data_IF_097527351127
#
_entry.id   IF_097527351127
#
_cell.length_a   1.000
_cell.length_b   1.000
_cell.length_c   1.000
_cell.angle_alpha   90.00
_cell.angle_beta   90.00
_cell.angle_gamma   90.00
#
_symmetry.space_group_name_H-M   'P 1'
#
loop_
_entity.id
_entity.type
_entity.pdbx_description
1 polymer ?
#
# COMPACT_ATOMS: atom_id res chain seq x y z
N UNK A 1 -23.42 4.59 10.14
CA UNK A 1 -24.57 3.71 10.64
C UNK A 1 -24.37 3.33 11.54
N UNK A 2 -25.45 3.39 12.32
CA UNK A 2 -26.02 3.15 13.78
C UNK A 2 -25.70 1.43 13.82
N UNK A 3 -25.61 0.65 14.89
CA UNK A 3 -25.67 -0.64 14.77
C UNK A 3 -24.77 -1.58 13.46
N UNK A 4 -23.92 -1.16 13.28
CA UNK A 4 -23.47 -1.48 11.65
C UNK A 4 -22.17 -1.40 12.41
N UNK A 5 -21.46 -2.70 12.74
CA UNK A 5 -19.78 -3.20 13.00
C UNK A 5 -19.09 -3.71 11.56
N UNK A 6 -18.24 -3.16 11.86
CA UNK A 6 -16.68 -3.73 11.00
C UNK A 6 -16.35 -4.75 11.28
N UNK A 7 -16.24 -6.29 11.19
CA UNK A 7 -15.32 -7.20 11.36
C UNK A 7 -14.04 -6.83 11.18
N UNK A 8 -13.06 -7.39 12.24
CA UNK A 8 -11.95 -7.03 12.10
C UNK A 8 -10.52 -8.25 11.41
N UNK A 9 -10.30 -7.77 10.54
CA UNK A 9 -9.75 -8.56 9.42
C UNK A 9 -8.45 -9.28 10.43
N UNK A 10 -8.48 -10.48 9.79
CA UNK A 10 -7.94 -11.80 10.28
C UNK A 10 -8.82 -12.11 11.49
N UNK A 11 -10.20 -11.99 11.82
CA UNK A 11 -11.01 -12.64 12.56
C UNK A 11 -12.20 -13.13 11.91
N UNK A 12 -12.92 -14.18 12.63
CA UNK A 12 -13.68 -15.19 12.27
C UNK A 12 -15.29 -14.38 12.82
N UNK A 13 -16.46 -14.30 12.46
CA UNK A 13 -17.93 -14.14 13.18
C UNK A 13 -18.16 -15.66 13.00
N UNK A 14 -19.22 -16.06 14.08
CA UNK A 14 -19.62 -16.97 14.76
C UNK A 14 -20.72 -16.63 14.14
N UNK A 15 -21.77 -16.99 13.47
CA UNK A 15 -22.84 -16.41 12.56
C UNK A 15 -23.91 -16.39 13.96
N UNK A 16 -24.17 -17.90 14.18
CA UNK A 16 -25.07 -18.57 15.66
C UNK A 16 -24.71 -17.42 16.84
N UNK A 17 -23.75 -17.08 16.99
CA UNK A 17 -23.13 -17.16 18.73
C UNK A 17 -23.13 -15.00 18.61
N UNK A 18 -22.82 -14.51 17.32
CA UNK A 18 -21.83 -13.19 16.95
C UNK A 18 -20.97 -13.30 17.79
N UNK A 19 -20.33 -14.48 18.01
CA UNK A 19 -19.01 -14.11 18.88
C UNK A 19 -17.65 -13.80 17.58
N UNK A 20 -16.95 -13.08 17.95
CA UNK A 20 -15.79 -12.57 16.86
C UNK A 20 -14.23 -13.24 17.60
N UNK A 21 -13.65 -14.35 16.45
CA UNK A 21 -12.28 -14.52 17.46
C UNK A 21 -10.94 -14.30 16.18
N UNK A 22 -9.84 -13.86 16.81
CA UNK A 22 -8.84 -13.97 15.93
C UNK A 22 -8.56 -15.16 15.54
N UNK A 23 -8.60 -15.66 14.20
CA UNK A 23 -7.84 -16.67 13.82
C UNK A 23 -6.53 -16.63 12.84
N UNK A 24 -5.99 -15.77 12.43
CA UNK A 24 -4.68 -14.92 12.33
C UNK A 24 -3.89 -13.95 12.87
N UNK A 25 -2.58 -13.93 13.42
CA UNK A 25 -1.72 -14.71 13.10
C UNK A 25 -1.98 -16.17 14.17
N UNK A 26 -2.08 -17.46 14.26
CA UNK A 26 -2.46 -18.34 14.98
C UNK A 26 -1.28 -18.49 16.85
N UNK A 27 -0.37 -18.83 16.18
CA UNK A 27 0.91 -19.05 17.49
C UNK A 27 2.09 -18.72 16.40
N UNK A 28 3.16 -18.15 17.31
CA UNK A 28 4.75 -18.22 17.21
C UNK A 28 5.21 -18.08 15.64
N UNK A 29 5.01 -16.65 15.25
CA UNK A 29 5.42 -16.07 14.01
C UNK A 29 6.85 -15.96 14.57
N UNK A 30 7.89 -17.04 13.90
CA UNK A 30 9.34 -16.67 13.94
C UNK A 30 9.52 -15.31 13.88
N UNK A 31 9.97 -14.57 14.93
CA UNK A 31 10.34 -13.06 14.25
C UNK A 31 12.07 -13.08 14.77
N UNK A 32 12.98 -14.21 14.97
CA UNK A 32 14.23 -14.15 15.02
C UNK A 32 14.95 -13.79 13.29
N UNK A 33 15.83 -12.94 13.02
CA UNK A 33 16.15 -12.55 12.46
C UNK A 33 16.93 -13.10 11.44
N UNK A 34 16.63 -13.43 10.12
CA UNK A 34 17.49 -14.32 9.19
C UNK A 34 17.87 -13.59 7.78
N UNK A 35 18.96 -13.21 7.52
CA UNK A 35 19.27 -12.72 6.06
C UNK A 35 18.64 -13.16 5.21
N UNK A 36 18.54 -14.21 5.48
CA UNK A 36 17.88 -15.34 4.01
C UNK A 36 15.94 -14.56 3.89
N UNK A 37 15.17 -14.08 5.23
CA UNK A 37 14.05 -13.34 5.04
C UNK A 37 13.93 -12.27 3.47
N UNK A 38 14.99 -11.52 3.83
CA UNK A 38 14.94 -10.55 2.15
C UNK A 38 14.91 -11.44 0.97
N UNK A 39 15.28 -12.79 0.71
CA UNK A 39 15.07 -13.19 -0.53
C UNK A 39 13.44 -13.92 -0.52
N UNK A 40 13.23 -14.24 0.38
CA UNK A 40 12.19 -14.92 0.75
C UNK A 40 11.03 -13.83 0.36
N UNK A 41 10.96 -12.56 1.14
CA UNK A 41 10.35 -11.34 0.40
C UNK A 41 10.40 -11.32 -0.81
N UNK A 42 11.53 -10.85 -1.45
CA UNK A 42 11.57 -10.74 -2.96
C UNK A 42 11.07 -12.12 -3.55
N UNK A 43 11.14 -12.93 -3.20
CA UNK A 43 10.79 -14.16 -4.09
C UNK A 43 8.85 -14.60 -4.11
N UNK A 44 8.59 -13.99 -2.92
CA UNK A 44 7.04 -13.90 -2.76
C UNK A 44 6.63 -13.18 -3.34
N UNK A 45 7.02 -11.80 -3.75
CA UNK A 45 6.78 -10.49 -4.84
C UNK A 45 6.98 -11.38 -6.18
N UNK A 46 8.07 -11.61 -6.54
CA UNK A 46 8.28 -11.90 -7.78
C UNK A 46 7.04 -13.44 -8.29
N UNK A 47 6.92 -14.39 -7.53
CA UNK A 47 6.17 -15.46 -7.56
C UNK A 47 4.40 -14.94 -7.82
N UNK A 48 4.20 -13.87 -6.95
CA UNK A 48 2.91 -13.48 -7.11
C UNK A 48 2.72 -12.78 -8.62
N UNK A 49 3.75 -11.87 -8.49
CA UNK A 49 3.58 -11.13 -10.26
C UNK A 49 3.78 -12.04 -11.00
N UNK A 50 4.42 -13.25 -11.31
CA UNK A 50 4.54 -14.47 -12.38
C UNK A 50 2.92 -14.91 -12.22
N UNK A 51 2.45 -15.66 -11.19
CA UNK A 51 1.17 -16.48 -10.83
C UNK A 51 0.13 -15.22 -11.24
N UNK A 52 -0.10 -14.09 -11.23
CA UNK A 52 -0.84 -12.95 -11.55
C UNK A 52 -0.48 -13.04 -13.44
N UNK A 53 0.56 -12.47 -14.01
CA UNK A 53 0.50 -12.65 -15.32
C UNK A 53 0.56 -14.08 -16.19
N UNK A 54 0.02 -15.24 -15.42
CA UNK A 54 -0.51 -16.14 -15.97
C UNK A 54 -1.86 -16.15 -16.11
N UNK A 55 -2.15 -15.42 -15.19
CA UNK A 55 -3.54 -15.49 -14.84
C UNK A 55 -4.87 -15.44 -15.53
N UNK A 56 -4.17 -13.22 -15.87
CA UNK A 56 -4.62 -12.39 -17.01
C UNK A 56 -3.96 -11.03 -17.45
N UNK A 57 -4.67 -10.51 -17.60
CA UNK A 57 -3.81 -8.87 -18.41
C UNK A 57 -2.98 -8.55 -16.94
N UNK A 58 -1.94 -8.45 -16.63
CA UNK A 58 -1.29 -7.60 -15.33
C UNK A 58 -0.98 -6.23 -15.74
N UNK A 59 -1.53 -5.11 -15.01
CA UNK A 59 -1.52 -3.83 -15.10
C UNK A 59 -0.50 -3.21 -13.52
N UNK A 60 0.43 -2.38 -13.77
CA UNK A 60 1.30 -2.34 -13.17
C UNK A 60 1.07 -0.97 -12.95
N UNK A 61 0.95 -0.21 -12.16
CA UNK A 61 1.09 1.46 -11.31
C UNK A 61 2.48 1.66 -11.47
N UNK A 62 3.29 2.72 -12.25
CA UNK A 62 4.14 3.31 -11.82
C UNK A 62 4.18 4.60 -10.86
N UNK A 63 5.38 4.86 -10.19
CA UNK A 63 5.69 6.06 -9.50
C UNK A 63 6.86 6.49 -8.86
N UNK A 64 6.95 7.55 -8.63
CA UNK A 64 8.70 7.76 -8.10
C UNK A 64 8.59 6.92 -7.01
N UNK A 65 7.71 6.25 -6.31
CA UNK A 65 7.87 5.40 -4.58
C UNK A 65 8.77 4.77 -5.22
N UNK A 66 8.95 3.74 -3.64
CA UNK A 66 10.10 2.00 -3.78
C UNK A 66 8.64 1.17 -3.66
N UNK A 67 7.75 1.37 -3.35
CA UNK A 67 6.99 0.04 -3.99
C UNK A 67 6.51 -0.12 -5.23
N UNK A 68 6.27 0.64 -5.74
CA UNK A 68 6.01 0.84 -6.92
C UNK A 68 7.41 -0.33 -7.97
N UNK A 69 8.52 0.43 -7.33
CA UNK A 69 9.55 -0.34 -8.37
C UNK A 69 10.05 -1.71 -7.67
N UNK A 70 9.59 -1.90 -6.48
CA UNK A 70 9.55 -3.09 -5.92
C UNK A 70 8.91 -4.64 -6.81
N UNK A 71 7.36 -3.80 -7.28
CA UNK A 71 6.38 -4.59 -7.77
C UNK A 71 7.68 -4.20 -9.87
N UNK A 72 7.75 -3.13 -10.44
CA UNK A 72 8.85 -3.18 -11.33
C UNK A 72 9.83 -3.90 -11.92
N UNK A 73 11.02 -4.37 -10.41
CA UNK A 73 11.88 -5.24 -10.48
C UNK A 73 11.48 -6.80 -10.30
N UNK A 74 9.99 -7.30 -9.90
CA UNK A 74 9.77 -8.15 -9.41
C UNK A 74 8.84 -8.58 -11.35
N UNK A 75 8.89 -7.84 -12.32
CA UNK A 75 8.25 -8.20 -13.33
C UNK A 75 9.51 -8.23 -14.37
N UNK A 76 10.68 -7.97 -14.11
CA UNK A 76 11.66 -8.42 -14.96
C UNK A 76 11.97 -9.19 -15.92
N UNK A 77 11.38 -10.54 -15.61
CA UNK A 77 10.94 -11.68 -16.72
C UNK A 77 10.04 -11.41 -17.33
N UNK A 78 9.24 -10.41 -17.34
CA UNK A 78 7.56 -11.01 -18.15
C UNK A 78 7.67 -9.13 -18.68
N UNK A 79 8.33 -8.74 -18.96
CA UNK A 79 7.72 -7.29 -18.98
C UNK A 79 6.89 -7.00 -20.13
N UNK A 80 7.17 -7.72 -21.33
CA UNK A 80 6.49 -8.04 -22.51
C UNK A 80 4.84 -8.40 -22.50
N UNK A 81 4.43 -8.83 -21.32
CA UNK A 81 3.38 -9.65 -20.90
C UNK A 81 2.59 -8.42 -20.30
N UNK A 82 3.16 -7.39 -19.29
CA UNK A 82 2.75 -6.91 -18.55
C UNK A 82 2.47 -5.17 -19.02
N UNK A 83 1.29 -4.23 -18.64
CA UNK A 83 0.59 -3.24 -18.91
C UNK A 83 1.35 -2.29 -17.63
N UNK A 84 2.01 -0.84 -18.25
CA UNK A 84 2.41 -0.30 -17.07
C UNK A 84 1.58 1.13 -16.70
N UNK A 85 1.57 1.67 -15.74
CA UNK A 85 1.02 2.90 -16.41
C UNK A 85 1.22 3.73 -15.43
N UNK A 86 1.15 5.32 -15.63
CA UNK A 86 1.41 6.53 -14.69
C UNK A 86 0.22 7.50 -15.03
N UNK A 87 -0.62 8.52 -14.04
CA UNK A 87 -1.73 9.04 -13.76
C UNK A 87 -1.32 10.25 -14.21
N UNK A 88 -1.38 11.14 -15.02
CA UNK A 88 -1.16 12.73 -15.35
C UNK A 88 -2.35 13.38 -14.57
N UNK A 89 -2.08 14.32 -13.12
CA UNK A 89 -3.31 15.10 -12.85
C UNK A 89 -2.50 16.02 -12.14
N UNK A 90 -3.05 17.42 -12.34
CA UNK A 90 -2.08 18.22 -11.52
C UNK A 90 -2.12 17.74 -9.87
N UNK A 91 -2.82 16.82 -9.57
CA UNK A 91 -2.76 16.47 -8.01
C UNK A 91 -1.33 15.81 -7.82
N UNK A 92 -0.43 15.25 -8.51
CA UNK A 92 0.33 13.94 -9.06
C UNK A 92 1.82 14.94 -8.64
N UNK A 93 2.75 14.56 -8.17
CA UNK A 93 3.93 15.06 -8.25
C UNK A 93 4.97 15.00 -9.23
N UNK A 94 5.45 15.87 -9.11
CA UNK A 94 6.53 15.96 -10.53
C UNK A 94 7.05 15.01 -10.71
N UNK A 95 7.68 14.46 -9.60
CA UNK A 95 9.34 13.40 -9.46
C UNK A 95 8.11 11.89 -9.59
N UNK A 96 6.42 11.72 -9.47
CA UNK A 96 6.27 10.81 -9.66
C UNK A 96 5.56 10.35 -11.33
N UNK A 97 5.92 11.70 -12.21
CA UNK A 97 5.66 11.31 -13.63
C UNK A 97 7.15 11.20 -14.22
N UNK A 98 8.08 11.84 -13.64
CA UNK A 98 9.71 12.26 -14.34
C UNK A 98 10.41 10.75 -13.82
N UNK A 99 10.17 9.94 -12.87
CA UNK A 99 11.09 8.43 -12.98
C UNK A 99 10.17 7.62 -13.09
N UNK A 100 8.75 7.50 -13.50
CA UNK A 100 7.83 6.43 -14.53
C UNK A 100 8.97 6.39 -15.61
N UNK A 101 8.95 7.65 -16.41
CA UNK A 101 9.42 8.06 -17.46
C UNK A 101 10.59 7.34 -17.70
N UNK A 102 11.25 8.19 -16.55
CA UNK A 102 12.80 7.44 -16.65
C UNK A 102 12.95 5.66 -16.41
N UNK A 103 12.33 5.00 -15.64
CA UNK A 103 12.16 3.49 -15.56
C UNK A 103 11.77 3.21 -16.43
N UNK A 104 10.58 3.17 -17.25
CA UNK A 104 9.90 2.90 -18.80
C UNK A 104 10.96 2.74 -19.79
N UNK A 105 12.15 3.71 -20.08
CA UNK A 105 13.18 4.13 -20.80
C UNK A 105 14.13 2.92 -20.73
N UNK A 106 14.48 2.60 -19.35
CA UNK A 106 15.17 1.41 -19.43
C UNK A 106 15.51 0.26 -19.98
N UNK A 107 13.90 -0.33 -20.65
CA UNK A 107 13.56 -1.51 -21.28
C UNK A 107 12.95 -0.97 -22.11
N UNK A 108 13.02 -1.93 -23.47
CA UNK A 108 12.40 -1.50 -24.96
C UNK A 108 11.01 -2.10 -24.83
N UNK A 109 10.79 -3.41 -23.88
CA UNK A 109 9.70 -4.12 -23.81
C UNK A 109 8.59 -3.66 -22.96
N UNK A 110 9.23 -2.78 -22.35
CA UNK A 110 7.76 -2.03 -21.26
C UNK A 110 7.24 -1.02 -21.86
N UNK A 111 5.52 -1.75 -21.79
CA UNK A 111 4.67 -0.84 -22.39
C UNK A 111 4.16 0.23 -21.29
N UNK A 112 4.38 1.17 -21.47
CA UNK A 112 4.20 2.25 -20.34
C UNK A 112 3.24 2.83 -21.00
N UNK A 113 2.27 3.56 -20.10
CA UNK A 113 0.84 4.36 -20.36
C UNK A 113 0.97 5.26 -19.66
N UNK A 114 1.07 6.79 -20.50
CA UNK A 114 0.61 7.71 -19.36
C UNK A 114 -0.64 8.44 -19.32
N UNK A 115 -1.11 8.00 -18.61
CA UNK A 115 -2.84 8.01 -18.47
C UNK A 115 -3.29 9.35 -17.80
N UNK A 116 -4.01 10.54 -18.61
CA UNK A 116 -4.24 11.78 -18.74
C UNK A 116 -5.57 11.60 -17.76
N UNK A 117 -5.81 12.48 -16.42
CA UNK A 117 -6.95 12.84 -15.51
C UNK A 117 -7.91 13.31 -16.05
N UNK A 118 -8.86 12.56 -16.01
CA UNK A 118 -10.36 13.51 -16.96
C UNK A 118 -11.17 13.46 -16.09
N UNK A 119 -12.20 14.26 -16.04
CA UNK A 119 -13.41 14.00 -15.49
C UNK A 119 -14.48 13.09 -15.50
N UNK A 120 -14.39 12.50 -14.29
CA UNK A 120 -15.39 10.97 -14.11
C UNK A 120 -16.84 11.35 -14.55
N UNK A 121 -17.43 10.54 -15.07
CA UNK A 121 -19.00 10.55 -15.31
C UNK A 121 -19.80 10.70 -14.12
N UNK A 122 -20.67 11.01 -13.70
CA UNK A 122 -21.37 11.07 -12.57
C UNK A 122 -21.92 10.08 -12.12
N UNK A 123 -22.26 8.65 -13.07
CA UNK A 123 -22.87 7.52 -12.36
C UNK A 123 -21.94 6.76 -11.93
N UNK A 124 -20.33 6.82 -12.69
CA UNK A 124 -19.10 6.45 -12.53
C UNK A 124 -18.82 6.79 -10.52
N UNK A 125 -19.01 7.94 -9.94
CA UNK A 125 -18.92 8.48 -9.15
C UNK A 125 -19.99 7.81 -7.93
N UNK A 126 -21.29 7.86 -8.58
CA UNK A 126 -22.28 6.73 -7.89
C UNK A 126 -22.01 5.84 -7.75
N UNK A 127 -21.85 5.13 -8.29
CA UNK A 127 -21.32 3.71 -8.81
C UNK A 127 -19.98 3.28 -7.45
N UNK A 128 -19.15 4.31 -7.51
CA UNK A 128 -18.14 3.88 -6.85
C UNK A 128 -18.21 4.16 -5.00
N UNK A 129 -19.04 5.23 -5.29
CA UNK A 129 -19.93 5.57 -3.71
C UNK A 129 -20.31 4.30 -3.51
N UNK A 130 -21.43 4.50 -3.85
CA UNK A 130 -22.33 2.94 -3.44
C UNK A 130 -21.37 1.47 -2.89
N UNK A 131 -20.82 1.52 -3.60
CA UNK A 131 -19.69 -0.12 -3.72
C UNK A 131 -18.98 0.26 -2.58
N UNK A 132 -18.15 1.44 -2.14
CA UNK A 132 -17.74 2.02 -1.03
C UNK A 132 -18.44 2.29 0.25
N UNK A 133 -19.61 2.17 0.57
CA UNK A 133 -20.86 3.01 1.24
C UNK A 133 -20.05 4.58 1.55
N UNK A 134 -19.94 5.31 0.76
CA UNK A 134 -18.81 6.34 0.59
C UNK A 134 -17.92 6.77 1.65
N UNK A 135 -17.11 5.75 1.96
CA UNK A 135 -15.87 5.46 2.84
C UNK A 135 -14.38 5.63 2.46
N UNK A 136 -14.89 5.43 0.94
CA UNK A 136 -13.56 5.77 -0.11
C UNK A 136 -13.43 7.07 -0.70
N UNK A 137 -13.17 7.92 0.18
CA UNK A 137 -13.10 9.66 -0.16
C UNK A 137 -11.01 9.70 -0.58
N UNK A 138 -11.24 11.11 -0.67
CA UNK A 138 -9.73 11.33 -1.39
C UNK A 138 -9.11 11.62 -2.67
N UNK A 139 -7.90 11.19 -2.65
CA UNK A 139 -7.46 11.02 -4.14
C UNK A 139 -7.81 10.37 -4.77
N UNK A 140 -7.96 8.81 -4.28
CA UNK A 140 -8.80 7.92 -5.18
C UNK A 140 -9.46 7.88 -5.68
N UNK A 141 -10.73 9.24 -5.28
CA UNK A 141 -12.58 9.35 -5.87
C UNK A 141 -11.79 10.42 -6.90
N UNK A 142 -11.06 11.10 -6.75
CA UNK A 142 -10.93 12.28 -7.67
C UNK A 142 -10.12 11.83 -9.17
N UNK A 143 -9.45 10.84 -9.20
CA UNK A 143 -8.82 10.07 -10.70
C UNK A 143 -9.97 9.07 -11.30
N UNK A 144 -11.42 8.62 -10.89
CA UNK A 144 -12.09 8.15 -11.44
C UNK A 144 -12.00 8.17 -13.28
N UNK A 145 -12.10 9.18 -13.35
CA UNK A 145 -11.82 8.70 -14.91
C UNK A 145 -10.85 8.21 -15.79
N UNK A 146 -9.05 8.72 -14.90
CA UNK A 146 -8.35 7.77 -15.31
C UNK A 146 -8.05 6.36 -14.98
N UNK A 147 -8.68 5.93 -13.97
CA UNK A 147 -8.88 4.63 -13.68
C UNK A 147 -9.69 4.00 -14.72
N UNK A 148 -11.15 4.34 -15.05
CA UNK A 148 -11.75 3.77 -16.33
C UNK A 148 -10.81 3.89 -17.66
N UNK A 149 -10.19 4.65 -17.74
CA UNK A 149 -9.26 4.59 -18.98
C UNK A 149 -8.33 3.75 -19.04
N UNK A 150 -7.44 3.46 -17.78
CA UNK A 150 -6.22 2.59 -17.55
C UNK A 150 -7.09 1.38 -16.77
N UNK A 151 -8.23 0.97 -16.97
CA UNK A 151 -8.90 -0.78 -16.82
C UNK A 151 -8.73 -1.21 -18.84
N UNK A 152 -8.91 -0.17 -19.63
CA UNK A 152 -9.12 -0.91 -20.97
C UNK A 152 -7.18 -1.27 -21.10
N UNK A 153 -6.21 -1.58 -20.63
CA UNK A 153 -5.62 -2.13 -20.67
C UNK A 153 -4.88 -3.75 -19.74
N UNK A 154 -5.50 -4.04 -19.21
CA UNK A 154 -5.41 -4.79 -18.12
C UNK A 154 -6.58 -5.51 -16.94
N UNK A 155 -6.55 -6.04 -16.86
CA UNK A 155 -7.63 -6.61 -15.84
C UNK A 155 -7.83 -6.87 -14.40
N UNK A 156 -6.22 -6.99 -14.19
CA UNK A 156 -5.85 -6.53 -13.05
C UNK A 156 -4.57 -6.05 -12.87
N UNK A 157 -5.48 -5.25 -11.35
CA UNK A 157 -3.75 -4.06 -11.00
C UNK A 157 -2.95 -4.50 -10.37
N UNK A 158 -2.09 -4.46 -10.26
CA UNK A 158 -1.01 -4.49 -9.23
C UNK A 158 -0.82 -3.14 -8.37
N UNK A 159 -0.45 -2.72 -7.57
CA UNK A 159 -0.48 -1.69 -6.84
C UNK A 159 0.90 -1.84 -5.66
N UNK A 160 1.41 -0.52 -5.47
CA UNK A 160 2.04 -0.51 -4.02
C UNK A 160 1.40 -0.63 -2.96
N UNK A 161 0.55 -0.78 -2.96
CA UNK A 161 -0.64 -0.43 -1.22
C UNK A 161 0.24 -1.93 -0.53
N UNK A 162 -0.36 -1.06 0.39
CA UNK A 162 0.75 -1.95 1.95
C UNK A 162 2.19 -1.73 1.84
N UNK A 163 2.81 -1.58 1.01
CA UNK A 163 4.48 -2.05 0.99
C UNK A 163 4.99 -0.65 1.65
N UNK A 164 4.65 0.21 2.54
CA UNK A 164 4.92 0.78 3.97
C UNK A 164 4.80 0.10 5.24
N UNK A 165 4.63 -1.40 5.20
CA UNK A 165 5.10 -2.47 6.06
C UNK A 165 6.74 -2.49 5.86
N UNK A 166 7.49 -2.45 4.24
CA UNK A 166 8.45 -2.37 4.46
C UNK A 166 9.29 -1.60 5.08
N UNK A 167 9.09 -0.50 5.26
CA UNK A 167 9.24 0.55 5.60
C UNK A 167 8.94 1.23 7.10
N UNK A 168 8.37 0.09 8.17
CA UNK A 168 8.58 0.71 9.84
C UNK A 168 7.59 1.58 9.76
N UNK A 169 6.31 2.16 8.87
CA UNK A 169 5.22 3.30 9.14
C UNK A 169 4.88 3.74 10.14
N UNK A 170 4.54 2.83 11.29
CA UNK A 170 4.14 3.57 12.32
C UNK A 170 5.63 3.14 13.43
N UNK A 171 6.47 2.54 13.56
CA UNK A 171 7.55 2.60 14.35
C UNK A 171 7.84 3.99 14.61
N UNK A 172 8.27 4.20 16.23
CA UNK A 172 8.68 5.52 16.97
C UNK A 172 10.01 5.50 16.96
N UNK A 173 10.77 4.43 16.94
CA UNK A 173 12.05 4.10 17.22
C UNK A 173 12.39 2.96 16.28
N UNK A 174 14.01 2.77 15.61
CA UNK A 174 14.50 1.84 14.89
C UNK A 174 13.91 0.39 15.44
N UNK A 175 14.29 0.50 17.30
CA UNK A 175 14.76 -0.86 17.76
C UNK A 175 12.97 -0.52 18.88
N UNK A 176 11.76 -0.92 18.31
CA UNK A 176 11.24 -1.22 19.10
C UNK A 176 10.61 -1.66 20.27
N UNK A 177 10.67 -1.82 22.15
CA UNK A 177 10.57 -2.53 22.48
C UNK A 177 8.84 -2.94 23.56
N UNK A 178 8.54 -1.56 22.84
CA UNK A 178 6.95 -1.69 23.08
C UNK A 178 6.23 -1.07 22.05
N UNK A 179 4.92 -1.56 21.63
CA UNK A 179 3.98 -0.58 21.41
C UNK A 179 3.77 0.27 22.31
N UNK A 180 3.67 1.83 21.35
CA UNK A 180 3.23 2.76 21.45
C UNK A 180 2.24 3.64 20.74
N UNK A 181 1.06 3.74 21.58
CA UNK A 181 -0.43 4.05 20.52
C UNK A 181 0.14 5.50 19.94
N UNK A 182 0.75 6.49 20.78
CA UNK A 182 1.10 7.71 20.24
C UNK A 182 1.61 8.02 18.70
N UNK A 183 2.50 7.00 19.05
CA UNK A 183 2.90 7.16 17.46
C UNK A 183 2.23 6.48 16.27
N UNK A 184 0.75 5.60 16.54
CA UNK A 184 0.24 5.34 15.32
C UNK A 184 -0.78 6.41 15.82
N UNK A 185 -0.87 7.15 16.72
CA UNK A 185 -2.15 8.20 16.76
C UNK A 185 -1.54 9.40 15.53
N UNK A 186 -0.34 9.46 16.20
CA UNK A 186 0.34 10.76 15.36
C UNK A 186 -0.01 10.43 13.65
N UNK A 187 0.03 9.58 12.79
CA UNK A 187 0.03 9.40 11.68
C UNK A 187 -1.93 9.85 11.30
N UNK A 188 -2.71 9.68 12.25
CA UNK A 188 -4.44 10.65 12.12
C UNK A 188 -4.03 11.78 11.54
N UNK A 189 -5.23 12.12 11.40
CA UNK A 189 -5.21 13.68 11.62
C UNK A 189 -6.98 13.99 12.05
N UNK A 190 -6.16 14.50 13.59
CA UNK A 190 -7.10 15.24 14.79
C UNK A 190 -7.43 14.04 15.41
N UNK A 191 -7.39 12.49 15.79
CA UNK A 191 -7.76 11.84 15.85
C UNK A 191 -8.58 11.90 16.95
N UNK A 192 -10.28 11.63 16.91
CA UNK A 192 -11.50 11.88 17.88
C UNK A 192 -10.64 10.68 18.96
N UNK A 193 -11.37 10.47 20.36
CA UNK A 193 -11.02 9.57 21.19
C UNK A 193 -11.41 7.97 20.87
N UNK A 194 -13.07 7.88 20.27
CA UNK A 194 -13.04 6.60 19.35
C UNK A 194 -12.00 6.27 18.91
N UNK A 195 -11.27 6.55 17.84
CA UNK A 195 -10.14 5.98 17.31
C UNK A 195 -8.91 5.72 18.60
N UNK A 196 -8.58 6.57 19.84
CA UNK A 196 -8.14 6.02 20.71
C UNK A 196 -8.17 4.65 21.41
N UNK A 197 -9.68 4.48 21.57
CA UNK A 197 -10.66 3.33 22.26
C UNK A 197 -10.05 2.23 21.39
N UNK A 198 -10.91 2.31 20.34
CA UNK A 198 -10.61 1.39 19.26
C UNK A 198 -9.22 0.83 19.32
N UNK A 199 -8.08 1.49 18.80
CA UNK A 199 -6.60 1.04 18.88
C UNK A 199 -5.99 0.10 20.42
N UNK A 200 -6.52 1.05 21.54
CA UNK A 200 -6.43 0.15 22.77
C UNK A 200 -7.26 -1.36 22.98
N UNK A 201 -8.18 -1.17 22.45
CA UNK A 201 -9.10 -2.28 22.14
C UNK A 201 -8.10 -3.17 21.10
N UNK A 202 -7.68 -3.03 20.30
CA UNK A 202 -6.90 -3.72 19.33
C UNK A 202 -5.41 -3.66 19.96
N UNK A 203 -5.19 -3.12 20.59
CA UNK A 203 -3.68 -3.64 20.91
C UNK A 203 -4.46 -4.74 22.55
N UNK A 204 -5.49 -4.60 23.33
CA UNK A 204 -5.31 -5.94 23.90
C UNK A 204 -5.81 -6.90 23.33
N UNK A 205 -6.17 -6.92 22.60
CA UNK A 205 -6.32 -8.37 21.40
C UNK A 205 -5.43 -8.96 20.96
N UNK A 206 -4.16 -8.17 20.62
CA UNK A 206 -3.06 -8.60 19.87
C UNK A 206 -2.59 -9.91 20.32
N UNK A 207 -2.27 -10.80 19.29
CA UNK A 207 -1.50 -11.74 19.40
C UNK A 207 -0.10 -11.75 20.25
N UNK A 208 -0.21 -12.84 21.20
CA UNK A 208 0.94 -12.86 22.21
C UNK A 208 2.07 -13.57 21.57
N UNK A 209 3.35 -13.23 21.63
CA UNK A 209 4.82 -13.57 21.23
C UNK A 209 5.09 -12.90 19.90
N UNK A 210 4.43 -12.14 19.52
CA UNK A 210 4.59 -10.90 18.32
C UNK A 210 5.70 -10.01 19.30
N UNK A 211 7.16 -9.85 18.26
CA UNK A 211 7.75 -8.68 18.62
C UNK A 211 7.06 -7.30 18.49
N UNK A 212 7.52 -6.01 19.26
CA UNK A 212 6.85 -5.37 18.73
C UNK A 212 6.60 -4.29 17.36
N UNK A 213 7.83 -4.76 16.41
CA UNK A 213 8.23 -4.21 14.95
C UNK A 213 6.75 -4.83 14.58
N UNK A 214 6.73 -6.34 14.84
CA UNK A 214 5.95 -7.02 14.45
C UNK A 214 4.19 -6.46 14.38
N UNK A 215 3.93 -6.53 15.71
CA UNK A 215 2.66 -5.58 16.37
C UNK A 215 2.61 -4.51 15.08
N UNK A 216 3.41 -3.79 15.16
CA UNK A 216 3.52 -2.42 14.52
C UNK A 216 3.10 -2.49 13.08
N UNK A 217 3.68 -3.78 12.70
CA UNK A 217 3.46 -4.04 10.99
C UNK A 217 1.36 -4.68 11.03
N UNK A 218 1.16 -5.55 11.53
CA UNK A 218 0.01 -6.16 11.96
C UNK A 218 -1.31 -5.07 12.24
N UNK A 219 -0.54 -4.28 12.66
CA UNK A 219 -1.54 -3.20 13.14
C UNK A 219 -1.65 -1.97 11.66
N UNK A 220 -0.26 -2.16 10.93
CA UNK A 220 -0.55 -1.49 9.77
C UNK A 220 -2.06 -2.18 8.46
N UNK A 221 -1.01 -3.47 8.50
CA UNK A 221 -2.28 -4.47 7.76
C UNK A 221 -3.76 -4.56 8.43
N UNK A 222 -4.32 -4.55 9.05
CA UNK A 222 -5.58 -4.62 9.96
C UNK A 222 -5.72 -3.69 9.81
N UNK A 223 -5.56 -2.02 10.49
CA UNK A 223 -6.36 -0.94 10.45
C UNK A 223 -6.28 -0.43 9.32
N UNK A 224 -4.66 -0.35 8.51
CA UNK A 224 -4.48 0.61 7.39
C UNK A 224 -5.12 0.17 6.11
N UNK A 225 -4.29 -1.05 6.10
CA UNK A 225 -4.51 -2.30 5.23
C UNK A 225 -6.03 -2.82 4.96
N UNK A 226 -6.94 -3.31 5.87
CA UNK A 226 -8.14 -3.48 5.94
C UNK A 226 -9.15 -2.76 6.19
N UNK A 227 -9.13 -1.43 6.90
CA UNK A 227 -10.22 -0.91 7.43
C UNK A 227 -9.86 0.34 6.00
N UNK A 228 -8.93 0.92 5.43
CA UNK A 228 -9.09 2.50 4.55
C UNK A 228 -8.34 1.69 3.09
N UNK A 229 -7.07 0.86 3.23
CA UNK A 229 -6.70 0.59 1.68
C UNK A 229 -8.01 0.00 1.29
N UNK A 230 -8.37 -0.96 2.05
CA UNK A 230 -9.20 -2.09 1.18
C UNK A 230 -10.57 -1.50 0.73
N UNK A 231 -11.64 -0.93 1.62
CA UNK A 231 -12.61 -0.23 0.94
C UNK A 231 -12.16 0.74 -0.16
N UNK A 232 -11.17 1.11 -0.59
CA UNK A 232 -10.61 1.84 -1.47
C UNK A 232 -10.09 0.77 -2.54
N UNK A 233 -9.42 -0.48 -2.29
CA UNK A 233 -9.75 -1.08 -3.05
C UNK A 233 -10.30 -2.06 -3.94
N UNK A 234 -11.97 -2.04 -3.03
CA UNK A 234 -13.12 -2.59 -3.43
C UNK A 234 -13.54 -1.76 -4.53
N UNK A 235 -13.87 -0.53 -4.17
CA UNK A 235 -14.24 0.58 -4.62
C UNK A 235 -13.62 1.00 -5.80
N UNK A 236 -12.26 0.22 -6.22
CA UNK A 236 -11.84 0.69 -7.36
C UNK A 236 -12.10 -0.80 -8.19
N UNK A 237 -12.23 -1.55 -7.85
CA UNK A 237 -12.80 -3.19 -8.24
C UNK A 237 -14.03 -2.62 -9.54
N UNK A 238 -14.72 -1.71 -9.66
CA UNK A 238 -15.88 -1.49 -10.61
C UNK A 238 -14.57 -1.12 -12.17
N UNK A 239 -13.16 -1.23 -12.32
CA UNK A 239 -12.56 -0.74 -13.10
C UNK A 239 -11.42 -1.94 -13.28
N UNK A 240 -11.04 -2.84 -11.98
CA UNK A 240 -10.07 -3.70 -12.78
C UNK A 240 -9.75 -4.46 -11.08
N UNK A 241 -9.11 -5.75 -11.20
CA UNK A 241 -9.46 -6.72 -9.93
C UNK A 241 -7.64 -6.22 -9.01
N UNK A 242 -8.05 -5.97 -8.15
CA UNK A 242 -6.99 -5.17 -7.13
C UNK A 242 -6.25 -5.89 -6.72
N UNK A 243 -5.53 -5.83 -6.62
CA UNK A 243 -3.98 -6.35 -5.64
C UNK A 243 -2.62 -6.16 -5.49
N UNK A 244 -1.75 -6.70 -4.20
CA UNK A 244 -0.62 -6.10 -3.80
C UNK A 244 -0.11 -7.32 -3.42
N UNK A 245 0.81 -7.10 -3.70
CA UNK A 245 1.98 -8.73 -3.57
C UNK A 245 2.65 -8.43 -2.05
N UNK A 246 2.44 -7.20 -1.49
CA UNK A 246 2.68 -6.97 0.32
C UNK A 246 1.21 -7.51 0.91
N UNK A 247 0.29 -7.50 0.54
CA UNK A 247 -1.03 -8.22 0.90
C UNK A 247 -0.85 -9.93 1.41
N UNK A 248 0.16 -10.55 2.11
CA UNK A 248 0.10 -11.82 1.78
C UNK A 248 0.62 -12.21 3.75
N UNK A 249 -0.08 -13.39 4.15
CA UNK A 249 0.51 -13.43 5.37
C UNK A 249 1.94 -14.00 5.25
N UNK A 250 2.03 -14.89 3.73
CA UNK A 250 3.15 -15.23 3.82
C UNK A 250 4.76 -14.05 3.63
N UNK A 251 4.08 -13.21 3.21
CA UNK A 251 4.85 -12.00 2.98
C UNK A 251 4.86 -11.30 4.60
N UNK A 252 3.91 -11.40 4.97
CA UNK A 252 3.68 -10.50 6.61
C UNK A 252 4.85 -11.71 7.34
N UNK A 253 4.52 -12.86 7.39
CA UNK A 253 5.56 -13.42 7.95
C UNK A 253 6.81 -13.81 7.66
N UNK A 254 7.35 -13.43 6.41
CA UNK A 254 8.36 -13.31 5.93
C UNK A 254 9.12 -11.76 6.34
N UNK A 255 8.57 -10.65 6.46
CA UNK A 255 8.90 -9.20 6.99
C UNK A 255 9.29 -9.85 8.79
N UNK A 256 8.20 -10.09 9.52
CA UNK A 256 8.47 -10.79 10.50
C UNK A 256 9.95 -11.24 10.81
N UNK A 257 11.14 -11.58 10.18
CA UNK A 257 11.98 -12.10 10.42
C UNK A 257 13.50 -11.32 9.60
N UNK A 258 12.82 -10.14 9.05
CA UNK A 258 14.00 -9.14 8.57
C UNK A 258 14.39 -8.53 9.49
N UNK A 259 15.60 -8.12 9.47
CA UNK A 259 16.09 -7.74 10.49
C UNK A 259 15.68 -5.61 10.91
N UNK A 260 15.59 -5.36 12.00
CA UNK A 260 14.74 -3.92 11.89
C UNK A 260 15.69 -2.98 11.66
N UNK A 261 16.99 -3.08 11.30
CA UNK A 261 17.77 -1.65 10.37
C UNK A 261 17.65 -1.92 9.01
N UNK A 262 16.89 -2.94 8.36
CA UNK A 262 16.44 -3.21 6.92
C UNK A 262 15.19 -2.46 6.74
N UNK A 263 14.14 -2.62 7.95
CA UNK A 263 12.51 -2.10 7.61
C UNK A 263 12.80 -0.41 8.07
N UNK A 264 13.42 -0.32 8.79
CA UNK A 264 13.99 1.07 9.30
C UNK A 264 14.82 1.75 8.61
N UNK A 265 14.16 2.73 8.14
CA UNK A 265 15.20 3.54 6.88
C UNK A 265 15.23 3.41 5.16
N UNK A 266 13.87 2.22 5.60
CA UNK A 266 13.66 1.99 3.56
C UNK A 266 14.96 1.17 2.94
N UNK A 267 15.37 0.47 3.82
CA UNK A 267 16.20 -0.30 2.97
C UNK A 267 15.85 -1.57 2.85
N UNK A 268 14.95 -2.25 3.37
CA UNK A 268 14.15 -3.65 2.65
C UNK A 268 14.11 -2.84 0.97
N UNK A 269 13.08 -2.25 0.91
CA UNK A 269 12.59 -2.40 -0.46
C UNK A 269 13.79 -1.72 -1.80
N UNK A 270 15.01 -1.55 -1.11
CA UNK A 270 16.24 -1.21 -1.67
C UNK A 270 16.47 -2.64 -1.97
N UNK A 271 16.75 -3.60 -1.11
CA UNK A 271 17.36 -4.80 -0.98
C UNK A 271 16.68 -5.85 -1.79
N UNK A 272 15.36 -5.32 -1.89
CA UNK A 272 14.25 -6.04 -2.69
C UNK A 272 14.34 -6.02 -4.29
N UNK A 273 14.71 -4.39 -4.71
CA UNK A 273 14.67 -4.22 -5.68
C UNK A 273 16.53 -5.12 -6.03
N UNK A 274 17.48 -4.79 -5.59
CA UNK A 274 18.62 -5.29 -5.61
C UNK A 274 18.80 -6.90 -6.24
N UNK A 275 18.12 -7.51 -5.62
CA UNK A 275 18.14 -8.96 -5.70
C UNK A 275 17.40 -9.29 -6.82
N UNK A 276 16.06 -8.55 -7.19
CA UNK A 276 15.52 -8.77 -8.29
C UNK A 276 16.04 -8.11 -9.66
N UNK A 277 16.12 -6.57 -9.37
CA UNK A 277 16.49 -5.89 -10.90
C UNK A 277 17.55 -4.53 -10.32
N UNK A 278 19.03 -5.01 -10.34
CA UNK A 278 19.68 -4.07 -9.56
C UNK A 278 19.55 -2.44 -10.08
N UNK A 279 19.29 -2.81 -12.13
CA UNK A 279 19.85 -1.80 -12.53
C UNK A 279 18.79 -0.71 -12.42
N UNK A 280 17.74 -0.75 -12.07
CA UNK A 280 16.36 -0.10 -11.30
C UNK A 280 16.93 0.91 -10.15
N UNK A 281 17.84 0.63 -9.60
CA UNK A 281 18.57 1.94 -8.46
C UNK A 281 19.08 2.55 -8.81
N UNK A 282 19.79 2.34 -10.35
CA UNK A 282 20.27 3.77 -11.03
C UNK A 282 19.68 5.03 -11.10
N UNK A 283 18.54 4.56 -11.24
CA UNK A 283 17.37 5.86 -10.79
C UNK A 283 17.17 6.66 -9.96
N UNK A 284 16.77 7.91 -9.60
CA UNK A 284 17.03 8.54 -8.15
C UNK A 284 15.64 7.67 -8.21
N UNK A 285 15.06 7.93 -6.34
CA UNK A 285 13.34 7.94 -5.54
C UNK A 285 12.83 8.87 -5.36
N UNK A 286 11.99 9.11 -5.81
CA UNK A 286 11.31 11.02 -5.70
C UNK A 286 11.69 11.09 -3.97
N UNK A 287 11.43 12.08 -3.52
CA UNK A 287 11.96 12.58 -2.64
C UNK A 287 10.43 13.01 -2.19
N UNK A 288 9.85 12.62 -0.72
CA UNK A 288 8.73 13.39 -0.33
C UNK A 288 9.19 14.96 -0.34
N UNK A 289 8.10 15.22 -0.60
CA UNK A 289 8.25 16.82 -1.64
C UNK A 289 8.86 17.69 -0.17
N UNK A 290 10.20 18.60 -0.89
CA UNK A 290 10.96 19.21 -0.44
C UNK A 290 10.66 19.77 1.11
N UNK A 291 11.83 20.28 1.76
CA UNK A 291 11.55 20.82 2.78
C UNK A 291 10.71 21.88 3.69
N UNK A 292 10.04 22.59 2.59
CA UNK A 292 8.57 23.57 2.85
C UNK A 292 7.32 22.64 3.29
N UNK A 293 7.38 21.36 2.38
CA UNK A 293 6.31 21.12 2.73
C UNK A 293 6.18 20.20 3.94
N UNK A 294 7.34 19.91 4.92
CA UNK A 294 7.47 19.66 6.16
C UNK A 294 6.94 20.66 7.52
N UNK A 295 7.16 21.94 7.00
CA UNK A 295 7.06 22.62 8.03
C UNK A 295 5.70 23.74 7.87
N UNK A 296 4.86 22.93 6.95
CA UNK A 296 3.62 23.97 6.74
C UNK A 296 2.28 22.55 7.49
N UNK A 297 1.38 22.99 8.31
CA UNK A 297 0.24 22.27 8.76
C UNK A 297 -0.40 21.86 7.51
N UNK A 298 -1.26 20.64 7.70
CA UNK A 298 -2.00 20.07 7.13
C UNK A 298 -3.43 20.82 6.38
N UNK A 299 -3.57 21.80 7.20
CA UNK A 299 -4.66 22.83 7.56
C UNK A 299 -4.25 23.78 6.00
N UNK A 300 -2.96 24.47 6.29
CA UNK A 300 -2.55 25.44 5.31
C UNK A 300 -1.72 24.72 4.04
N UNK A 301 -1.69 23.44 3.93
CA UNK A 301 -1.22 22.71 3.07
C UNK A 301 -2.92 22.59 2.12
N UNK A 302 -3.90 22.28 2.53
CA UNK A 302 -5.33 22.35 2.12
C UNK A 302 -5.85 23.46 2.02
N UNK A 303 -5.41 24.84 2.32
CA UNK A 303 -5.59 26.11 2.07
C UNK A 303 -5.11 26.30 0.00
N UNK A 304 -3.36 26.13 0.53
CA UNK A 304 -3.16 26.09 -0.75
C UNK A 304 -2.75 25.77 -1.86
N UNK A 305 -3.83 24.58 -1.56
CA UNK A 305 -4.75 23.37 -2.82
C UNK A 305 -5.20 24.15 -3.39
N UNK A 306 -6.47 24.82 -2.34
CA UNK A 306 -7.72 25.19 -3.23
C UNK A 306 -7.33 26.87 -3.57
N UNK A 307 -6.09 27.35 -3.54
CA UNK A 307 -5.57 29.07 -3.70
C UNK A 307 -5.18 28.47 -5.20
N UNK A 308 -4.48 27.46 -5.50
CA UNK A 308 -3.61 26.68 -6.94
C UNK A 308 -5.01 26.15 -7.76
N UNK A 309 -5.82 26.07 -7.39
CA UNK A 309 -7.07 25.63 -8.21
C UNK A 309 -7.82 26.75 -8.73
N UNK A 310 -7.64 27.68 -8.32
CA UNK A 310 -8.24 28.73 -9.38
C UNK A 310 -7.20 29.20 -10.03
#
# INVERSE_FOLDING_TARGET
FENVRFLPANHRLVLSTGDISRFWPRQNIRTETDEESVDRCSDLVRDAVRKLGHRGNLLVSLTGGRDSRVNLAACGGMLDQVDFFTIRSPLVARCDLEIPARLASRHRKMRHHFVDDIPSEAWVVDLYDEVSAGMAVGARREILGACRKVSRFGDIHLSGALGEMCRAYFWHTKHPETVRLDAVLSKFGNPADCIREGLEEWLASAPLGLSPSALYNLMYLEQRGGRWAGVGENAASIFYQPFSAFNSRLFYEALCRVPEELQHGNRLPMEMIRRMWPALLDVPFGKPGGLIGSLLPKSAKRFLRKLLAR
#
